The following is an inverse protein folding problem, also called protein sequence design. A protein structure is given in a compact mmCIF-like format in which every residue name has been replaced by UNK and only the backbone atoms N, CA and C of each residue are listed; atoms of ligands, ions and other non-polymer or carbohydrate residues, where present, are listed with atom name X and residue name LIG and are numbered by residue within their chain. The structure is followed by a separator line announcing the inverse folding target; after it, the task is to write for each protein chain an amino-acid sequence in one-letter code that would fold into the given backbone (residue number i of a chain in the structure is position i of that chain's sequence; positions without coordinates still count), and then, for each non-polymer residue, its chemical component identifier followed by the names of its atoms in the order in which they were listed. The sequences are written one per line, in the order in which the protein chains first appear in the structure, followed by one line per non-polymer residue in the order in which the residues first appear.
data_IF_583106194195
#
_entry.id   IF_583106194195
#
_cell.length_a   1.000
_cell.length_b   1.000
_cell.length_c   1.000
_cell.angle_alpha   90.00
_cell.angle_beta   90.00
_cell.angle_gamma   90.00
#
_symmetry.space_group_name_H-M   'P 1'
#
loop_
_entity.id
_entity.type
_entity.pdbx_description
1 polymer ?
#
# COMPACT_ATOMS: atom_id res chain seq x y z
N UNK A 1 -8.85 20.32 -11.87
CA UNK A 1 -7.57 21.03 -11.04
C UNK A 1 -6.22 21.60 -11.51
N UNK A 2 -5.67 22.66 -11.54
CA UNK A 2 -4.23 22.80 -12.04
C UNK A 2 -3.20 22.97 -10.48
N UNK A 3 -2.20 22.85 -11.06
CA UNK A 3 -0.93 22.89 -10.59
C UNK A 3 -0.27 24.39 -10.28
N UNK A 4 0.15 24.94 -9.19
CA UNK A 4 -0.07 26.34 -8.49
C UNK A 4 1.25 25.83 -8.52
N UNK A 5 2.16 25.42 -7.68
CA UNK A 5 3.23 25.89 -7.61
C UNK A 5 4.27 23.98 -7.15
N UNK A 6 5.54 23.95 -7.74
CA UNK A 6 6.14 22.71 -7.45
C UNK A 6 7.37 22.81 -6.96
N UNK A 7 7.75 21.72 -5.74
CA UNK A 7 8.93 21.81 -5.07
C UNK A 7 9.37 20.45 -5.59
N UNK A 8 10.74 20.45 -5.61
CA UNK A 8 11.55 19.46 -5.70
C UNK A 8 12.69 19.09 -5.16
N UNK A 9 12.89 18.30 -4.48
CA UNK A 9 14.45 17.84 -3.10
C UNK A 9 15.76 17.61 -3.92
N UNK A 10 15.21 16.58 -5.30
CA UNK A 10 16.60 16.24 -5.73
C UNK A 10 15.98 16.75 -7.40
N UNK A 11 17.47 17.11 -7.87
CA UNK A 11 17.39 17.27 -9.38
C UNK A 11 18.22 16.79 -10.13
N UNK A 12 18.45 15.51 -10.34
CA UNK A 12 19.60 14.89 -11.64
C UNK A 12 19.38 14.90 -13.08
N UNK A 13 19.86 14.42 -13.53
CA UNK A 13 20.32 14.48 -14.85
C UNK A 13 18.75 14.12 -14.96
N UNK A 14 17.62 14.76 -16.36
CA UNK A 14 16.36 14.14 -16.75
C UNK A 14 15.30 14.24 -15.97
N UNK A 15 15.29 14.72 -15.05
CA UNK A 15 14.20 15.34 -14.11
C UNK A 15 13.88 16.54 -14.94
N UNK A 16 12.60 16.16 -14.75
CA UNK A 16 11.40 17.17 -15.62
C UNK A 16 10.83 18.40 -15.12
N UNK A 17 11.01 18.53 -13.92
CA UNK A 17 9.94 19.45 -12.93
C UNK A 17 10.42 21.11 -13.49
N UNK A 18 11.35 21.23 -14.16
CA UNK A 18 11.07 22.77 -14.58
C UNK A 18 10.95 22.72 -16.20
N UNK A 19 10.75 21.85 -16.50
CA UNK A 19 10.45 21.77 -18.54
C UNK A 19 8.52 21.44 -18.16
N UNK A 20 8.27 20.86 -17.15
CA UNK A 20 6.67 20.38 -16.61
C UNK A 20 6.05 22.24 -15.89
N UNK A 21 7.20 22.81 -15.11
CA UNK A 21 6.52 24.25 -15.05
C UNK A 21 6.27 25.23 -16.30
N UNK A 22 6.93 25.59 -16.93
CA UNK A 22 7.25 25.92 -18.14
C UNK A 22 6.37 25.70 -19.40
N UNK A 23 5.72 24.37 -19.37
CA UNK A 23 4.84 23.79 -20.32
C UNK A 23 3.16 24.09 -19.43
N UNK A 24 3.11 24.20 -18.51
CA UNK A 24 1.94 24.52 -17.58
C UNK A 24 1.63 25.72 -16.83
N UNK A 25 3.32 26.22 -17.19
CA UNK A 25 2.69 27.65 -16.10
C UNK A 25 2.96 27.89 -14.96
N UNK A 26 3.58 27.08 -14.53
CA UNK A 26 3.53 27.66 -12.84
C UNK A 26 5.25 27.69 -12.50
N UNK A 27 5.65 28.01 -10.71
CA UNK A 27 6.66 28.09 -10.40
C UNK A 27 7.74 26.53 -9.77
N UNK A 28 8.57 26.64 -9.93
CA UNK A 28 9.14 25.77 -9.20
C UNK A 28 10.02 25.98 -7.75
N UNK A 29 10.21 26.08 -6.56
CA UNK A 29 10.48 26.98 -5.56
C UNK A 29 11.64 26.47 -4.87
N UNK A 30 12.60 26.67 -4.24
CA UNK A 30 13.42 25.88 -3.48
C UNK A 30 13.74 25.30 -1.96
N UNK A 31 11.84 25.87 -1.49
CA UNK A 31 11.34 25.20 -0.35
C UNK A 31 10.02 24.64 -0.26
N UNK A 32 9.42 23.74 0.00
CA UNK A 32 8.23 23.29 0.18
C UNK A 32 6.96 24.88 1.09
N UNK A 33 7.62 25.69 2.30
CA UNK A 33 7.07 26.72 2.31
C UNK A 33 7.09 27.46 1.25
N UNK A 34 7.89 28.02 0.49
CA UNK A 34 7.39 28.82 -0.78
C UNK A 34 6.72 28.27 -1.62
N UNK A 35 7.06 27.19 -1.97
CA UNK A 35 5.78 26.36 -2.73
C UNK A 35 4.38 26.74 -2.15
N UNK A 36 4.00 26.28 -0.91
CA UNK A 36 2.96 26.15 -0.40
C UNK A 36 2.24 27.22 -0.53
N UNK A 37 3.30 28.70 -0.22
CA UNK A 37 2.82 29.89 -0.38
C UNK A 37 3.24 31.05 -1.91
N UNK A 38 3.62 29.99 -3.31
CA UNK A 38 3.40 30.72 -4.17
C UNK A 38 4.57 31.73 -4.33
N UNK A 39 5.55 31.88 -3.04
CA UNK A 39 6.35 32.76 -3.07
C UNK A 39 5.87 34.53 -2.49
N UNK A 40 4.77 34.00 -2.19
CA UNK A 40 4.20 35.24 -0.90
C UNK A 40 4.57 34.83 0.36
N UNK A 41 3.23 35.78 1.80
CA UNK A 41 3.70 35.33 3.09
C UNK A 41 3.05 34.48 4.03
N UNK A 42 2.01 34.00 2.61
CA UNK A 42 0.35 32.86 3.20
C UNK A 42 0.40 32.16 2.37
N UNK A 43 -0.08 31.14 2.73
CA UNK A 43 -0.73 29.85 2.36
C UNK A 43 -1.40 29.96 1.20
N UNK A 44 -1.40 29.77 -0.06
CA UNK A 44 -1.59 30.28 -1.62
C UNK A 44 -2.22 29.42 -2.33
N UNK A 45 -2.09 27.41 -1.44
CA UNK A 45 -3.14 26.76 -2.27
C UNK A 45 -3.81 26.09 -1.50
N UNK A 46 -5.13 25.41 -2.59
CA UNK A 46 -6.03 24.76 -1.91
C UNK A 46 -5.65 23.12 -1.58
N UNK A 47 -4.89 22.82 -1.69
CA UNK A 47 -4.65 20.98 -1.39
C UNK A 47 -2.84 20.83 -1.90
N UNK A 48 -2.52 19.38 -1.16
CA UNK A 48 -1.06 19.24 -1.20
C UNK A 48 -0.87 18.31 -1.93
N UNK A 49 0.14 17.50 -2.91
CA UNK A 49 -0.02 16.33 -3.29
C UNK A 49 1.79 15.98 -2.75
N UNK A 50 1.83 15.21 -2.42
CA UNK A 50 2.96 14.63 -1.57
C UNK A 50 3.93 13.28 -2.05
N UNK A 51 4.75 13.34 -2.51
CA UNK A 51 5.27 12.21 -3.16
C UNK A 51 6.59 12.28 -3.18
N UNK A 52 7.01 11.78 -1.95
CA UNK A 52 8.20 11.03 -1.61
C UNK A 52 8.78 9.98 -1.84
N UNK A 53 8.75 9.79 -3.31
CA UNK A 53 9.89 9.13 -3.82
C UNK A 53 10.99 9.12 -4.64
N UNK A 54 11.94 7.84 -5.33
CA UNK A 54 12.35 7.66 -6.56
C UNK A 54 13.68 9.17 -6.17
N UNK A 55 14.81 8.68 -5.48
CA UNK A 55 15.52 9.49 -5.33
C UNK A 55 16.73 8.73 -4.28
N UNK A 56 17.78 9.70 -4.20
CA UNK A 56 19.20 9.07 -3.74
C UNK A 56 18.63 9.29 -2.17
N UNK A 57 18.27 8.39 -1.46
CA UNK A 57 18.25 8.38 0.22
C UNK A 57 18.93 7.21 0.90
N UNK A 58 19.20 7.19 2.38
CA UNK A 58 20.17 6.15 3.16
C UNK A 58 18.96 5.16 2.89
N UNK A 59 19.47 4.00 3.48
CA UNK A 59 18.83 2.44 3.53
C UNK A 59 19.05 2.36 4.84
N UNK A 60 18.28 2.05 5.97
CA UNK A 60 18.16 1.53 7.22
C UNK A 60 18.73 -0.19 7.56
N UNK A 61 18.79 -0.46 8.10
CA UNK A 61 19.12 -1.97 8.71
C UNK A 61 18.04 -2.91 8.04
N UNK A 62 16.98 -2.71 8.04
CA UNK A 62 15.65 -3.45 7.67
C UNK A 62 15.69 -3.44 6.21
N UNK A 63 16.21 -2.73 5.19
CA UNK A 63 16.61 -2.84 4.10
C UNK A 63 15.41 -1.69 3.50
N UNK A 64 15.02 -0.57 4.68
CA UNK A 64 14.19 0.09 4.19
C UNK A 64 14.98 1.30 3.57
N UNK A 65 14.52 2.53 2.38
CA UNK A 65 14.72 3.42 1.88
C UNK A 65 13.86 4.46 3.19
N UNK A 66 15.15 5.62 3.08
CA UNK A 66 14.71 6.45 4.41
C UNK A 66 13.96 7.85 3.56
N UNK A 67 12.58 7.02 2.93
CA UNK A 67 12.12 8.47 1.86
C UNK A 67 11.66 9.82 2.55
N UNK A 68 11.87 10.79 2.51
CA UNK A 68 12.12 11.50 3.21
C UNK A 68 10.39 12.17 3.76
N UNK A 69 9.38 11.46 3.24
CA UNK A 69 7.91 11.37 3.35
C UNK A 69 7.18 12.25 4.79
N UNK A 70 7.55 11.66 6.13
CA UNK A 70 7.63 12.24 7.48
C UNK A 70 7.77 13.87 6.81
N UNK A 71 9.37 13.86 6.63
CA UNK A 71 9.98 15.61 6.59
C UNK A 71 9.23 16.23 5.97
N UNK A 72 9.05 16.00 4.52
CA UNK A 72 7.85 16.87 3.84
C UNK A 72 6.33 16.86 4.55
N UNK A 73 6.21 16.00 4.93
CA UNK A 73 4.39 16.24 5.56
C UNK A 73 5.03 17.39 6.94
N UNK A 74 6.17 17.11 7.55
CA UNK A 74 5.92 18.22 8.99
C UNK A 74 6.19 19.30 8.48
N UNK A 75 6.75 19.59 6.99
CA UNK A 75 6.94 21.13 6.63
C UNK A 75 6.13 21.55 6.23
N UNK A 76 5.00 21.17 5.75
CA UNK A 76 3.29 20.95 5.43
C UNK A 76 2.19 21.93 6.82
N UNK A 77 2.71 20.62 7.75
CA UNK A 77 2.60 20.97 9.03
C UNK A 77 2.81 22.52 10.07
N UNK A 78 4.05 22.47 9.32
CA UNK A 78 4.80 23.52 9.88
C UNK A 78 3.85 25.40 9.58
N UNK A 79 3.85 24.95 7.94
CA UNK A 79 3.10 26.61 7.23
C UNK A 79 1.64 26.43 7.64
N UNK A 80 0.86 25.21 7.94
CA UNK A 80 -0.56 25.23 8.16
C UNK A 80 -0.53 25.66 9.43
N UNK A 81 0.07 25.70 10.65
CA UNK A 81 -0.11 26.27 12.14
C UNK A 81 0.45 27.65 11.82
N UNK A 82 1.69 28.35 11.25
CA UNK A 82 2.03 29.25 11.07
C UNK A 82 0.69 30.31 10.54
N UNK A 83 -0.13 29.99 9.74
CA UNK A 83 -0.64 31.07 8.92
C UNK A 83 -1.80 30.69 9.20
N UNK A 84 -2.28 29.71 10.44
CA UNK A 84 -3.37 29.19 10.79
C UNK A 84 -4.48 28.72 10.02
N UNK A 85 -3.91 27.95 8.56
CA UNK A 85 -5.09 27.65 7.42
C UNK A 85 -4.30 26.17 7.19
N UNK A 86 -5.60 25.08 7.58
CA UNK A 86 -4.95 23.59 6.73
C UNK A 86 -5.59 23.31 5.48
N UNK A 87 -4.90 22.63 4.72
CA UNK A 87 -5.70 22.39 3.37
C UNK A 87 -5.33 20.72 3.08
N UNK A 88 -6.18 19.93 2.36
CA UNK A 88 -5.65 18.86 2.43
C UNK A 88 -4.46 18.15 1.81
N UNK A 89 -3.78 17.04 2.19
CA UNK A 89 -2.46 16.09 2.01
C UNK A 89 -2.66 14.82 1.50
N UNK A 90 -2.83 14.54 0.19
CA UNK A 90 -2.21 13.46 -0.13
C UNK A 90 -0.77 13.08 -0.48
N UNK A 91 -0.95 11.83 0.25
CA UNK A 91 0.49 10.89 0.44
C UNK A 91 1.17 10.11 -0.27
N UNK A 92 1.52 9.57 -1.03
CA UNK A 92 2.18 8.48 -1.81
C UNK A 92 2.46 7.58 -1.16
N UNK A 93 1.90 6.08 -1.31
CA UNK A 93 2.04 5.10 -0.80
C UNK A 93 1.99 4.98 0.97
N UNK A 94 2.77 4.40 1.33
CA UNK A 94 3.33 4.05 3.26
C UNK A 94 3.29 5.66 3.92
N UNK A 95 2.58 5.80 4.91
CA UNK A 95 2.85 7.54 5.42
C UNK A 95 4.78 8.08 5.78
N UNK A 96 5.41 7.04 6.41
CA UNK A 96 6.48 6.39 6.54
C UNK A 96 6.63 5.48 6.64
N UNK A 97 8.64 5.18 6.78
CA UNK A 97 8.87 3.85 7.22
C UNK A 97 8.92 3.50 8.50
N UNK A 98 9.03 4.46 9.50
CA UNK A 98 8.67 4.29 10.66
C UNK A 98 7.09 4.20 11.36
N UNK A 99 6.36 3.86 12.34
CA UNK A 99 5.41 3.49 12.48
C UNK A 99 4.90 4.98 13.71
N UNK A 100 6.27 5.38 14.42
CA UNK A 100 6.19 6.37 15.31
C UNK A 100 5.53 7.62 14.25
N UNK A 101 6.74 7.94 13.60
CA UNK A 101 6.13 9.35 12.17
C UNK A 101 4.78 8.76 11.69
N UNK A 102 5.05 7.71 11.29
CA UNK A 102 3.69 7.53 10.63
C UNK A 102 2.01 7.79 11.40
N UNK A 103 2.48 7.62 12.69
CA UNK A 103 1.37 7.79 14.06
C UNK A 103 1.01 9.48 14.06
N UNK A 104 2.56 10.30 14.00
CA UNK A 104 2.50 11.20 14.29
C UNK A 104 1.54 12.26 13.09
N UNK A 105 2.09 11.93 12.02
CA UNK A 105 1.23 12.26 10.76
C UNK A 105 -0.48 12.34 10.64
N UNK A 106 -0.42 11.17 11.00
CA UNK A 106 -2.27 10.86 11.18
C UNK A 106 -2.82 11.96 12.48
N UNK A 107 -1.63 11.89 13.68
CA UNK A 107 -2.08 13.01 14.93
C UNK A 107 -2.65 14.08 14.36
N UNK A 108 -1.66 14.67 13.58
CA UNK A 108 -1.75 16.16 12.90
C UNK A 108 -2.37 16.24 11.90
N UNK A 109 -3.01 15.89 11.25
CA UNK A 109 -4.09 15.71 10.44
C UNK A 109 -5.36 15.94 11.16
N UNK A 110 -5.61 15.10 12.35
CA UNK A 110 -6.78 14.74 13.19
C UNK A 110 -6.51 16.14 13.93
N UNK A 111 -5.36 16.66 14.29
CA UNK A 111 -5.46 17.44 15.52
C UNK A 111 -5.80 19.34 14.67
N UNK A 112 -5.18 19.43 13.74
CA UNK A 112 -5.29 20.48 12.52
C UNK A 112 -6.72 20.48 11.41
N UNK A 113 -7.13 19.22 11.70
CA UNK A 113 -8.54 19.30 10.83
C UNK A 113 -8.34 19.05 9.15
N UNK A 114 -7.67 18.74 8.73
CA UNK A 114 -7.55 18.69 7.30
C UNK A 114 -7.67 17.22 6.97
N UNK A 115 -7.98 16.87 5.68
CA UNK A 115 -8.23 15.46 5.18
C UNK A 115 -6.74 14.87 4.61
N UNK A 116 -6.66 13.49 4.87
CA UNK A 116 -5.25 13.01 4.54
C UNK A 116 -6.10 12.15 4.24
N UNK A 117 -5.50 11.99 2.78
CA UNK A 117 -5.49 10.38 2.24
C UNK A 117 -3.95 9.88 1.76
N UNK A 118 -4.10 8.35 2.09
CA UNK A 118 -2.31 8.04 1.69
C UNK A 118 -2.68 6.42 1.40
N UNK A 119 -1.53 6.07 0.46
CA UNK A 119 -2.04 4.67 -0.36
C UNK A 119 -0.95 4.67 -1.38
N UNK A 120 -1.75 3.47 -2.11
CA UNK A 120 -1.16 2.99 -3.46
C UNK A 120 -2.10 3.04 -4.28
N UNK A 121 -1.96 2.51 -5.54
CA UNK A 121 -3.05 2.11 -6.37
C UNK A 121 -3.33 1.06 -6.69
N UNK A 122 -3.08 0.21 -5.72
CA UNK A 122 -3.65 -1.16 -5.45
C UNK A 122 -4.81 -1.50 -5.48
N UNK A 123 -5.25 -0.47 -4.37
CA UNK A 123 -6.88 -0.57 -3.12
C UNK A 123 -7.61 0.04 -4.16
N UNK A 124 -7.41 0.46 -5.26
CA UNK A 124 -8.18 1.39 -6.36
C UNK A 124 -8.56 1.20 -7.48
N UNK A 125 -7.32 0.25 -8.62
CA UNK A 125 -7.38 -0.36 -9.35
C UNK A 125 -8.17 -1.50 -9.41
N UNK A 126 -8.86 -1.59 -11.11
CA UNK A 126 -9.52 -3.17 -11.51
C UNK A 126 -9.30 -3.76 -10.42
N UNK A 127 -10.59 -4.78 -10.48
CA UNK A 127 -10.49 -6.24 -10.34
C UNK A 127 -11.14 -7.06 -10.79
N UNK A 128 -10.32 -8.62 -11.27
CA UNK A 128 -10.54 -9.21 -12.28
C UNK A 128 -10.97 -10.73 -10.86
N UNK A 129 -12.07 -11.47 -11.29
CA UNK A 129 -13.11 -10.82 -11.16
C UNK A 129 -13.79 -9.82 -9.86
N UNK A 130 -14.53 -8.72 -10.70
CA UNK A 130 -15.12 -7.95 -9.32
C UNK A 130 -15.73 -8.43 -8.45
N UNK A 131 -14.64 -8.75 -7.60
CA UNK A 131 -15.07 -8.95 -5.87
C UNK A 131 -14.64 -8.03 -4.89
N UNK A 132 -15.71 -8.08 -3.92
CA UNK A 132 -15.78 -6.97 -3.17
C UNK A 132 -16.68 -8.09 -1.50
N UNK A 133 -15.99 -7.86 -0.86
CA UNK A 133 -16.12 -8.28 0.19
C UNK A 133 -17.68 -7.88 1.08
N UNK A 134 -18.80 -8.60 1.45
CA UNK A 134 -19.58 -8.03 1.87
C UNK A 134 -18.97 -7.15 2.91
N UNK A 135 -19.80 -6.12 3.70
CA UNK A 135 -19.45 -5.26 4.98
C UNK A 135 -20.10 -6.18 5.88
N UNK A 136 -19.42 -5.89 7.17
CA UNK A 136 -19.32 -6.55 8.40
C UNK A 136 -19.07 -8.43 8.22
N UNK A 137 -18.75 -9.00 7.09
CA UNK A 137 -18.53 -10.51 6.64
C UNK A 137 -17.49 -10.90 7.76
N UNK A 138 -17.85 -12.12 8.25
CA UNK A 138 -16.88 -13.08 8.84
C UNK A 138 -15.95 -13.49 8.27
N UNK A 139 -14.65 -12.76 8.28
CA UNK A 139 -13.55 -13.55 7.45
C UNK A 139 -12.82 -15.17 8.13
N UNK A 140 -12.67 -15.97 7.50
CA UNK A 140 -11.83 -17.29 8.49
C UNK A 140 -10.48 -17.26 8.13
N UNK A 141 -10.06 -16.93 7.23
CA UNK A 141 -8.67 -16.66 6.53
C UNK A 141 -8.53 -16.37 5.36
N UNK A 142 -7.28 -15.93 5.10
CA UNK A 142 -7.17 -14.97 3.89
C UNK A 142 -5.62 -15.13 3.43
N UNK A 143 -5.51 -14.62 1.93
CA UNK A 143 -3.96 -15.07 1.63
C UNK A 143 -4.21 -14.13 0.49
N UNK A 144 -2.84 -13.43 0.29
CA UNK A 144 -2.24 -12.32 -0.83
C UNK A 144 -1.00 -13.19 -1.14
N UNK A 145 -1.15 -13.12 -3.01
CA UNK A 145 0.26 -13.62 -3.77
C UNK A 145 0.33 -11.81 -4.18
N UNK A 146 1.66 -11.80 -3.90
CA UNK A 146 2.35 -10.56 -4.70
C UNK A 146 3.67 -10.78 -5.07
N UNK A 147 4.49 -9.61 -5.79
CA UNK A 147 5.57 -10.07 -6.39
C UNK A 147 6.56 -8.66 -6.26
N UNK A 148 7.80 -8.74 -6.30
CA UNK A 148 8.53 -7.14 -6.71
C UNK A 148 9.53 -7.36 -5.22
N UNK A 149 10.16 -6.20 -4.58
CA UNK A 149 11.31 -5.80 -3.98
C UNK A 149 10.71 -5.92 -2.53
N UNK A 150 11.40 -5.60 -1.57
CA UNK A 150 10.89 -6.27 -0.27
C UNK A 150 10.99 -4.66 0.13
N UNK A 151 9.91 -4.18 1.20
CA UNK A 151 9.64 -3.05 1.70
C UNK A 151 9.02 -2.23 0.76
N UNK A 152 8.93 -2.06 -0.95
CA UNK A 152 7.83 -0.90 -1.11
C UNK A 152 6.95 -1.85 -1.71
N UNK A 153 7.19 -3.06 -2.62
CA UNK A 153 6.31 -3.68 -3.09
C UNK A 153 5.40 -4.99 -1.75
N UNK A 154 6.02 -5.11 -0.93
CA UNK A 154 5.45 -5.65 0.15
C UNK A 154 4.63 -4.81 0.70
N UNK A 155 4.57 -3.42 0.89
CA UNK A 155 3.64 -2.51 1.15
C UNK A 155 2.38 -2.51 0.24
N UNK A 156 2.04 -2.29 -0.90
CA UNK A 156 1.65 -2.21 -1.89
C UNK A 156 0.86 -3.52 -1.96
N UNK A 157 1.13 -5.35 -1.81
CA UNK A 157 0.53 -6.13 -1.50
C UNK A 157 -0.25 -6.40 -0.31
N UNK A 158 0.25 -5.93 0.49
CA UNK A 158 -0.01 -5.81 2.15
C UNK A 158 -1.23 -4.38 2.14
N UNK A 159 -0.94 -3.83 1.79
CA UNK A 159 -2.67 -2.66 1.71
C UNK A 159 -3.73 -2.75 1.00
N UNK A 160 -3.28 -3.81 -0.31
CA UNK A 160 -4.18 -4.35 -1.18
C UNK A 160 -5.12 -5.49 -0.71
N UNK A 161 -4.32 -5.96 0.43
CA UNK A 161 -4.88 -7.10 1.22
C UNK A 161 -5.80 -7.05 2.51
N UNK A 162 -5.01 -5.55 2.83
CA UNK A 162 -6.11 -4.67 4.08
C UNK A 162 -7.11 -4.39 3.35
N UNK A 163 -7.17 -3.46 2.27
CA UNK A 163 -8.47 -2.62 1.55
C UNK A 163 -9.69 -3.85 1.38
N UNK A 164 -9.63 -5.07 1.54
CA UNK A 164 -10.27 -6.22 1.32
C UNK A 164 -11.11 -6.84 3.07
N UNK A 165 -10.08 -6.57 3.53
CA UNK A 165 -9.95 -7.32 4.99
C UNK A 165 -10.79 -6.28 6.26
N UNK A 166 -10.64 -4.62 5.69
CA UNK A 166 -10.97 -4.15 6.40
C UNK A 166 -12.83 -4.28 6.59
N UNK A 167 -13.34 -4.40 5.78
CA UNK A 167 -14.51 -4.87 5.77
C UNK A 167 -15.39 -6.19 6.53
N UNK A 168 -14.54 -6.59 7.23
CA UNK A 168 -14.66 -7.93 7.89
C UNK A 168 -16.43 -7.16 9.90
N UNK A 169 -16.48 -7.86 10.20
CA UNK A 169 -17.13 -7.38 11.27
C UNK A 169 -16.62 -7.01 12.43
N UNK A 170 -17.67 -5.50 12.82
CA UNK A 170 -16.46 -4.87 13.79
C UNK A 170 -15.22 -4.20 12.90
N UNK A 171 -14.99 -3.97 12.11
CA UNK A 171 -14.03 -3.26 11.42
C UNK A 171 -11.87 -3.49 11.67
N UNK A 172 -11.52 -2.51 11.13
CA UNK A 172 -10.53 -2.73 11.96
C UNK A 172 -10.35 -2.57 13.33
N UNK A 173 -9.38 -3.39 14.45
CA UNK A 173 -9.05 -3.08 15.61
C UNK A 173 -7.78 -3.30 15.86
N UNK A 174 -6.77 -3.85 14.72
CA UNK A 174 -5.62 -3.30 15.17
C UNK A 174 -4.75 -5.46 14.63
N UNK A 175 -3.37 -5.39 15.10
CA UNK A 175 -2.36 -6.32 14.74
C UNK A 175 -2.10 -6.28 15.95
N UNK A 176 -2.18 -7.71 16.19
CA UNK A 176 -1.90 -8.25 17.23
C UNK A 176 -0.51 -8.88 17.52
N UNK A 177 -0.01 -9.50 16.55
CA UNK A 177 1.53 -10.01 15.90
C UNK A 177 2.02 -10.28 14.78
N UNK A 178 2.92 -10.26 14.55
CA UNK A 178 3.50 -10.71 12.73
C UNK A 178 4.60 -11.63 13.02
N UNK A 179 4.99 -12.17 12.00
CA UNK A 179 6.64 -13.08 11.72
C UNK A 179 6.14 -12.87 10.17
N UNK A 180 7.75 -13.17 9.91
CA UNK A 180 8.01 -12.86 9.00
C UNK A 180 8.71 -14.18 8.44
N UNK A 181 8.67 -14.84 7.26
CA UNK A 181 9.88 -15.89 7.06
C UNK A 181 10.19 -15.78 5.82
N UNK A 182 11.52 -16.13 5.43
CA UNK A 182 12.03 -16.28 3.91
C UNK A 182 12.63 -17.56 3.46
N UNK A 183 13.13 -17.88 1.99
CA UNK A 183 13.27 -19.04 2.01
C UNK A 183 12.96 -20.28 2.12
N UNK A 184 13.65 -21.37 2.53
CA UNK A 184 13.12 -22.85 2.71
C UNK A 184 12.04 -22.51 3.78
N UNK A 185 12.49 -21.93 4.55
CA UNK A 185 11.66 -21.97 5.78
C UNK A 185 10.22 -21.47 5.52
N UNK A 186 9.90 -20.65 4.43
CA UNK A 186 8.75 -20.80 3.94
C UNK A 186 7.85 -21.80 3.42
N UNK A 187 8.58 -22.71 2.59
CA UNK A 187 8.27 -23.71 2.44
C UNK A 187 8.20 -24.93 3.16
N UNK A 188 9.03 -24.94 4.21
CA UNK A 188 9.15 -26.13 5.94
C UNK A 188 7.84 -26.02 6.37
N UNK A 189 7.37 -24.57 6.79
CA UNK A 189 6.16 -24.39 7.66
C UNK A 189 5.46 -24.79 6.99
N UNK A 190 4.80 -25.98 7.18
CA UNK A 190 3.52 -27.06 7.15
C UNK A 190 2.50 -26.75 8.15
N UNK A 191 1.22 -26.10 7.04
CA UNK A 191 -0.01 -25.95 7.07
C UNK A 191 0.16 -24.45 8.05
N UNK A 192 1.65 -23.68 7.88
CA UNK A 192 1.93 -21.89 7.59
C UNK A 192 0.49 -20.79 7.09
N UNK A 193 0.08 -21.60 6.07
CA UNK A 193 -1.17 -20.98 5.23
C UNK A 193 -1.76 -21.49 4.15
N UNK A 194 -3.59 -21.41 3.95
CA UNK A 194 -3.92 -22.42 3.01
C UNK A 194 -3.63 -22.47 1.71
N UNK A 195 -3.26 -23.77 1.32
CA UNK A 195 -3.21 -24.43 0.01
C UNK A 195 -4.37 -23.91 -0.64
N UNK A 196 -5.65 -24.14 -0.17
CA UNK A 196 -6.73 -23.84 -1.36
C UNK A 196 -6.99 -22.25 -1.20
N UNK A 197 -7.08 -21.46 -0.44
CA UNK A 197 -6.87 -20.11 -0.68
C UNK A 197 -5.49 -19.71 -1.69
N UNK A 198 -4.09 -20.15 -1.66
CA UNK A 198 -2.86 -20.17 -2.84
C UNK A 198 -3.51 -20.47 -3.84
N UNK A 199 -4.09 -21.71 -4.10
CA UNK A 199 -4.64 -22.49 -5.39
C UNK A 199 -5.81 -21.34 -6.16
N UNK A 200 -7.29 -20.88 -5.08
CA UNK A 200 -7.34 -19.60 -5.37
C UNK A 200 -7.14 -18.34 -5.62
N UNK A 201 -6.25 -18.19 -5.30
CA UNK A 201 -5.10 -16.54 -5.66
C UNK A 201 -4.41 -17.22 -6.82
N UNK A 202 -3.73 -18.21 -7.26
CA UNK A 202 -2.86 -18.28 -8.46
C UNK A 202 -3.83 -18.70 -9.54
N UNK A 203 -5.08 -18.85 -9.33
CA UNK A 203 -6.23 -19.28 -10.16
C UNK A 203 -6.56 -17.78 -11.08
N UNK A 204 -6.40 -16.76 -10.70
CA UNK A 204 -6.73 -15.34 -11.08
C UNK A 204 -5.17 -14.72 -11.54
N UNK A 205 -4.55 -15.28 -11.54
CA UNK A 205 -2.99 -14.43 -12.41
C UNK A 205 -3.08 -14.98 -13.52
N UNK A 206 -3.28 -14.07 -14.32
CA UNK A 206 -2.98 -13.74 -16.16
C UNK A 206 -1.82 -13.35 -16.75
N UNK A 207 -0.48 -13.66 -15.59
CA UNK A 207 1.07 -13.55 -15.58
C UNK A 207 1.61 -14.47 -14.93
N UNK A 208 0.72 -16.13 -15.32
CA UNK A 208 1.95 -16.97 -14.98
C UNK A 208 3.52 -17.14 -15.58
N UNK A 209 4.68 -17.54 -15.16
CA UNK A 209 5.73 -17.21 -15.45
C UNK A 209 6.19 -18.79 -15.51
N UNK A 210 7.45 -19.38 -15.70
CA UNK A 210 7.76 -20.70 -16.28
C UNK A 210 7.65 -21.24 -17.54
N UNK A 211 7.39 -22.07 -17.43
CA UNK A 211 6.49 -22.82 -18.61
C UNK A 211 5.65 -21.98 -19.73
N UNK A 212 4.51 -21.92 -19.20
CA UNK A 212 3.72 -20.52 -19.70
C UNK A 212 4.39 -19.80 -20.06
N UNK A 213 5.48 -19.03 -19.98
CA UNK A 213 5.81 -18.20 -20.77
C UNK A 213 7.09 -18.20 -21.67
N UNK A 214 7.68 -19.81 -21.34
CA UNK A 214 8.60 -19.89 -22.18
C UNK A 214 8.01 -20.66 -23.36
N UNK A 215 6.61 -21.41 -24.05
CA UNK A 215 6.33 -22.04 -24.80
C UNK A 215 4.47 -22.51 -24.99
N UNK A 216 4.03 -21.11 -24.00
CA UNK A 216 2.52 -21.04 -23.80
C UNK A 216 1.69 -22.22 -23.43
N UNK A 217 2.17 -23.07 -22.76
CA UNK A 217 1.10 -23.91 -22.16
C UNK A 217 0.80 -23.86 -20.51
N UNK A 218 -0.48 -23.87 -20.33
CA UNK A 218 -0.69 -24.33 -18.98
C UNK A 218 0.03 -24.72 -17.89
N UNK A 219 0.06 -24.76 -17.00
CA UNK A 219 1.13 -25.53 -15.94
C UNK A 219 0.02 -25.56 -14.46
N UNK A 220 0.93 -26.13 -14.06
CA UNK A 220 0.05 -26.43 -12.51
C UNK A 220 1.27 -25.98 -11.40
N UNK A 221 1.39 -25.02 -10.75
CA UNK A 221 2.16 -24.18 -10.11
C UNK A 221 2.25 -24.97 -8.69
N UNK A 222 1.46 -25.79 -8.59
CA UNK A 222 0.80 -25.98 -6.89
C UNK A 222 1.02 -27.73 -6.59
N UNK A 223 1.33 -28.60 -7.50
CA UNK A 223 1.08 -30.33 -7.31
C UNK A 223 2.45 -30.66 -8.07
N UNK A 224 2.98 -29.64 -8.47
CA UNK A 224 3.90 -30.83 -9.40
C UNK A 224 5.85 -30.16 -9.06
N UNK A 225 5.42 -29.68 -7.69
CA UNK A 225 6.78 -28.73 -7.39
C UNK A 225 7.34 -27.55 -8.46
N UNK A 226 6.77 -27.14 -9.09
CA UNK A 226 6.87 -25.99 -9.88
C UNK A 226 7.39 -24.67 -9.33
N UNK A 227 6.87 -24.28 -8.31
CA UNK A 227 6.29 -23.09 -7.63
C UNK A 227 7.38 -22.91 -6.93
N UNK A 228 8.41 -24.13 -6.28
CA UNK A 228 9.42 -24.10 -5.56
C UNK A 228 10.34 -24.21 -6.73
N UNK A 229 10.52 -24.44 -7.56
CA UNK A 229 11.26 -24.32 -8.59
C UNK A 229 11.54 -22.59 -9.01
N UNK A 230 9.98 -22.19 -9.25
CA UNK A 230 10.34 -20.63 -10.08
C UNK A 230 10.72 -19.77 -9.07
N UNK A 231 10.12 -19.91 -7.73
CA UNK A 231 10.45 -19.00 -6.61
C UNK A 231 11.52 -18.95 -5.71
N UNK A 232 12.87 -18.96 -6.11
CA UNK A 232 14.02 -19.33 -5.66
C UNK A 232 14.33 -18.87 -3.86
N UNK A 233 13.66 -17.29 -3.63
CA UNK A 233 13.65 -17.01 -2.47
C UNK A 233 11.88 -16.14 -2.20
N UNK A 234 11.36 -17.34 -1.78
CA UNK A 234 9.92 -16.50 -1.06
C UNK A 234 10.06 -15.88 -0.23
N UNK A 235 9.13 -14.83 0.27
CA UNK A 235 8.73 -14.28 1.74
C UNK A 235 7.44 -14.49 1.87
N UNK A 236 7.16 -14.88 3.14
CA UNK A 236 5.66 -14.98 3.60
C UNK A 236 6.00 -14.02 4.84
N UNK A 237 4.84 -13.43 5.14
CA UNK A 237 4.16 -12.56 6.14
C UNK A 237 3.15 -12.95 6.92
N UNK A 238 2.99 -13.50 7.99
CA UNK A 238 2.08 -14.09 8.41
C UNK A 238 1.87 -12.69 9.63
N UNK A 239 0.13 -12.82 9.64
CA UNK A 239 -0.45 -11.32 10.37
C UNK A 239 -1.55 -11.81 11.85
N UNK A 240 -1.51 -11.68 12.53
CA UNK A 240 -2.41 -12.02 13.60
C UNK A 240 -2.96 -10.70 14.11
N UNK A 241 -4.64 -10.67 13.62
CA UNK A 241 -5.49 -9.37 13.71
C UNK A 241 -5.56 -9.72 14.95
N UNK A 242 -5.94 -8.46 15.61
CA UNK A 242 -7.04 -8.87 17.31
C UNK A 242 -7.83 -9.28 17.63
N UNK A 243 -8.79 -9.44 16.70
CA UNK A 243 -9.80 -9.90 16.30
C UNK A 243 -10.11 -11.66 16.66
N UNK A 244 -8.31 -11.96 16.41
CA UNK A 244 -8.38 -13.44 15.86
C UNK A 244 -8.42 -13.72 14.40
N UNK A 245 -8.36 -12.91 13.77
CA UNK A 245 -7.97 -13.17 11.76
C UNK A 245 -6.99 -13.25 11.74
N UNK A 246 -6.46 -14.73 11.01
CA UNK A 246 -4.90 -14.64 10.40
C UNK A 246 -5.19 -14.12 9.13
N UNK A 247 -4.10 -13.88 8.71
CA UNK A 247 -3.78 -13.39 7.12
C UNK A 247 -2.12 -13.73 6.59
N UNK A 248 -2.34 -14.55 5.36
CA UNK A 248 -0.86 -14.40 4.89
C UNK A 248 -0.07 -14.02 3.84
N UNK A 249 0.55 -13.05 3.66
CA UNK A 249 1.33 -12.38 2.21
C UNK A 249 1.97 -13.49 2.05
N UNK A 250 2.30 -13.89 0.89
CA UNK A 250 3.07 -14.57 0.12
C UNK A 250 4.00 -13.52 -0.88
N UNK A 251 4.91 -13.60 -1.34
CA UNK A 251 6.09 -12.77 -1.90
C UNK A 251 6.15 -13.88 -3.00
N UNK A 252 5.84 -14.44 -4.27
CA UNK A 252 6.13 -15.13 -5.25
C UNK A 252 6.88 -14.77 -6.58
N UNK A 253 7.82 -14.33 -6.19
CA UNK A 253 8.69 -13.73 -7.29
C UNK A 253 9.51 -14.78 -8.16
N UNK A 254 9.19 -14.82 -9.85
CA UNK A 254 9.60 -15.47 -10.74
C UNK A 254 8.46 -16.46 -11.24
N UNK A 255 7.39 -16.80 -10.38
CA UNK A 255 5.78 -17.65 -10.57
C UNK A 255 5.28 -17.11 -11.49
N UNK A 256 5.08 -15.87 -10.93
CA UNK A 256 3.78 -14.50 -11.21
C UNK A 256 4.64 -13.04 -11.32
N UNK A 257 3.59 -12.17 -11.90
CA UNK A 257 3.92 -10.76 -12.05
C UNK A 257 2.64 -10.00 -11.66
N UNK A 258 1.84 -10.70 -11.29
CA UNK A 258 0.15 -9.97 -10.75
C UNK A 258 0.67 -9.93 -9.25
N UNK A 259 -0.75 -9.50 -8.76
CA UNK A 259 -1.14 -9.36 -7.15
C UNK A 259 -2.87 -10.05 -7.01
N UNK A 260 -2.99 -10.98 -6.62
CA UNK A 260 -4.07 -11.86 -6.59
C UNK A 260 -4.33 -12.30 -5.35
N UNK A 261 -5.54 -12.14 -4.59
CA UNK A 261 -6.23 -12.45 -3.63
C UNK A 261 -7.48 -13.41 -3.19
N UNK A 262 -7.16 -14.02 -2.42
CA UNK A 262 -8.29 -15.00 -1.96
C UNK A 262 -8.75 -14.71 -0.56
N UNK A 263 -9.65 -14.97 -0.09
CA UNK A 263 -10.25 -15.27 1.18
C UNK A 263 -11.50 -16.07 1.39
N UNK A 264 -11.52 -17.01 2.42
CA UNK A 264 -12.82 -17.78 3.36
C UNK A 264 -13.68 -16.95 4.05
N UNK A 265 -14.87 -16.79 3.71
CA UNK A 265 -15.79 -16.53 4.78
C UNK A 265 -16.27 -17.89 5.60
N UNK A 266 -16.97 -17.26 6.80
CA UNK A 266 -16.94 -18.83 6.95
C UNK A 266 -18.34 -19.22 6.79
N UNK A 267 -19.62 -18.70 6.26
CA UNK A 267 -20.58 -18.61 5.47
C UNK A 267 -20.43 -19.12 4.21
N UNK A 268 -19.52 -19.52 3.61
CA UNK A 268 -19.25 -19.24 2.22
C UNK A 268 -18.58 -20.93 1.97
N UNK A 269 -18.72 -21.87 1.56
CA UNK A 269 -18.03 -23.31 1.35
C UNK A 269 -17.02 -22.95 0.04
N UNK A 270 -17.10 -21.77 -0.84
CA UNK A 270 -16.00 -21.39 -1.92
C UNK A 270 -15.20 -20.18 -1.72
N UNK A 271 -13.89 -20.81 -1.61
CA UNK A 271 -13.24 -19.38 -1.38
C UNK A 271 -13.53 -17.91 -2.47
N UNK A 272 -13.70 -16.55 -2.27
CA UNK A 272 -13.63 -15.61 -2.97
C UNK A 272 -12.16 -15.48 -3.57
N UNK A 273 -12.27 -15.11 -4.86
CA UNK A 273 -10.87 -15.00 -5.06
C UNK A 273 -10.73 -14.03 -6.05
N UNK A 274 -9.77 -12.93 -6.15
CA UNK A 274 -9.49 -11.93 -7.11
C UNK A 274 -8.14 -11.52 -7.56
N UNK A 275 -7.85 -10.97 -8.87
CA UNK A 275 -6.64 -10.47 -9.07
C UNK A 275 -6.89 -8.85 -8.99
N UNK A 276 -5.72 -8.29 -7.96
CA UNK A 276 -5.83 -6.54 -8.38
C UNK A 276 -4.70 -6.40 -9.65
N UNK A 277 -5.59 -6.02 -10.77
CA UNK A 277 -5.56 -5.83 -12.15
C UNK A 277 -4.31 -4.14 -12.13
N UNK A 278 -3.44 -4.74 -13.19
CA UNK A 278 -2.68 -3.26 -13.15
C UNK A 278 -2.11 -3.46 -14.94
N UNK A 279 -3.10 -2.46 -15.42
CA UNK A 279 -3.05 -2.80 -16.87
C UNK A 279 -1.81 -2.50 -17.47
N UNK A 280 -1.25 -3.60 -18.67
CA UNK A 280 0.07 -3.38 -19.20
C UNK A 280 0.26 -1.98 -19.70
N UNK A 281 1.44 -1.96 -19.60
CA UNK A 281 1.98 -0.21 -20.42
C UNK A 281 1.60 0.04 -21.93
N UNK A 282 1.30 0.68 -22.67
CA UNK A 282 1.62 1.96 -21.68
C UNK A 282 0.84 3.32 -20.97
N UNK A 283 -0.72 2.15 -21.03
CA UNK A 283 -1.60 2.83 -20.45
C UNK A 283 -1.45 2.72 -18.95
N UNK A 284 -1.21 3.06 -17.96
CA UNK A 284 -0.86 2.84 -16.90
C UNK A 284 -2.40 3.27 -15.53
N UNK A 285 -3.42 2.66 -16.16
CA UNK A 285 -4.67 3.00 -15.82
C UNK A 285 -4.78 3.27 -14.28
N UNK A 286 -4.50 2.12 -13.67
CA UNK A 286 -4.55 1.98 -12.07
C UNK A 286 -4.03 3.29 -11.81
N UNK A 287 -2.57 3.95 -12.42
CA UNK A 287 -2.60 5.08 -11.62
C UNK A 287 -3.67 6.48 -11.61
N UNK A 288 -4.58 6.49 -12.92
CA UNK A 288 -5.57 7.35 -12.74
C UNK A 288 -6.88 7.34 -12.30
N UNK A 289 -6.82 5.80 -11.55
CA UNK A 289 -7.57 5.03 -10.78
C UNK A 289 -7.08 6.17 -9.14
N UNK A 290 -5.75 6.41 -9.18
CA UNK A 290 -5.61 6.80 -7.83
C UNK A 290 -5.58 8.11 -8.06
N UNK A 291 -5.56 8.84 -8.94
CA UNK A 291 -6.21 10.40 -9.05
C UNK A 291 -7.18 10.55 -9.15
N UNK A 292 -8.35 10.09 -9.15
CA UNK A 292 -9.64 10.28 -9.46
C UNK A 292 -9.99 10.24 -7.51
N UNK A 293 -8.97 9.81 -6.71
CA UNK A 293 -9.44 9.27 -5.19
C UNK A 293 -8.70 10.42 -5.07
N UNK A 294 -7.55 11.09 -4.99
CA UNK A 294 -6.68 12.11 -4.82
C UNK A 294 -7.67 13.70 -5.41
N UNK A 295 -8.19 13.58 -6.41
CA UNK A 295 -9.17 14.86 -7.23
C UNK A 295 -10.46 14.53 -6.15
N UNK A 296 -11.41 13.56 -5.93
CA UNK A 296 -12.09 13.57 -4.79
C UNK A 296 -11.95 14.25 -3.64
N UNK A 297 -10.67 13.91 -3.41
CA UNK A 297 -10.09 14.60 -1.72
C UNK A 297 -10.35 15.98 -1.53
N UNK A 298 -9.37 16.88 -2.82
CA UNK A 298 -9.07 17.93 -3.18
C UNK A 298 -10.59 18.67 -3.27
N UNK A 299 -11.58 18.27 -4.23
CA UNK A 299 -12.52 19.04 -4.25
C UNK A 299 -13.37 18.71 -3.32
N UNK A 300 -13.51 17.89 -2.37
CA UNK A 300 -14.18 17.28 -1.26
C UNK A 300 -13.79 18.22 0.36
N UNK A 301 -12.47 17.92 0.45
CA UNK A 301 -11.67 18.42 1.87
C UNK A 301 -11.66 16.87 2.31
N UNK A 302 -12.62 16.18 1.91
CA UNK A 302 -12.76 14.68 2.74
C UNK A 302 -11.97 13.23 2.07
N UNK A 303 -10.77 12.78 3.00
CA UNK A 303 -10.46 11.19 2.13
C UNK A 303 -11.92 10.38 2.50
N UNK A 304 -11.60 9.63 0.62
CA UNK A 304 -12.80 8.54 0.54
C UNK A 304 -12.58 7.32 1.42
N UNK A 305 -11.50 7.24 1.73
CA UNK A 305 -11.38 6.04 2.66
C UNK A 305 -9.81 6.82 3.63
N UNK A 306 -9.97 5.66 5.38
CA UNK A 306 -9.48 6.16 6.12
C UNK A 306 -7.78 6.42 6.02
N UNK A 307 -7.15 6.97 6.42
CA UNK A 307 -5.77 7.06 6.58
C UNK A 307 -5.07 6.45 7.50
N UNK A 308 -5.91 5.86 8.74
CA UNK A 308 -5.61 4.73 9.52
C UNK A 308 -5.26 3.30 8.76
N UNK A 309 -6.03 2.86 7.70
CA UNK A 309 -5.69 1.74 7.01
C UNK A 309 -4.31 1.78 6.64
N UNK A 310 -3.71 3.15 6.28
CA UNK A 310 -2.11 3.26 5.66
C UNK A 310 -1.16 2.89 6.99
N UNK A 311 -2.00 4.17 8.11
CA UNK A 311 -1.11 3.89 9.21
C UNK A 311 -0.95 2.19 9.53
N UNK A 312 -1.70 1.63 9.56
CA UNK A 312 -1.49 -0.03 10.06
C UNK A 312 -1.02 -0.57 9.28
N UNK A 313 -1.16 -0.78 7.92
CA UNK A 313 -0.02 -1.11 7.16
C UNK A 313 1.58 -0.79 6.87
N UNK A 314 1.89 0.24 7.12
CA UNK A 314 2.96 0.54 7.75
C UNK A 314 3.51 0.37 8.91
N UNK A 315 2.69 0.32 10.02
CA UNK A 315 3.58 -0.52 11.42
C UNK A 315 3.64 -1.96 10.91
N UNK A 316 2.43 -2.34 10.32
CA UNK A 316 2.09 -3.72 9.89
C UNK A 316 3.73 -4.24 9.82
N UNK A 317 4.27 -3.65 7.83
CA UNK A 317 5.25 -3.53 7.66
C UNK A 317 6.52 -3.49 8.19
N UNK A 318 6.79 -2.64 8.90
CA UNK A 318 7.79 -2.40 9.94
C UNK A 318 8.02 -3.63 10.88
N UNK A 319 7.01 -4.03 11.51
CA UNK A 319 7.28 -5.26 12.52
C UNK A 319 7.47 -6.33 11.92
N UNK A 320 7.00 -6.93 10.42
CA UNK A 320 7.52 -7.82 9.85
C UNK A 320 8.97 -7.57 9.69
N UNK A 321 9.29 -6.59 8.83
CA UNK A 321 11.13 -6.62 8.67
C UNK A 321 11.91 -6.30 10.28
N UNK A 322 10.93 -5.64 11.32
CA UNK A 322 11.86 -6.28 12.64
C UNK A 322 11.78 -7.76 12.63
N UNK A 323 10.93 -8.74 12.71
CA UNK A 323 10.69 -10.08 12.59
C UNK A 323 11.91 -10.61 11.96
N UNK A 324 12.56 -10.06 10.49
CA UNK A 324 13.41 -10.33 9.60
C UNK A 324 14.80 -9.95 10.47
N UNK A 325 15.04 -8.86 10.60
CA UNK A 325 16.44 -8.71 11.26
C UNK A 325 16.25 -8.88 12.64
N UNK A 326 15.52 -9.78 13.50
CA UNK A 326 15.49 -10.60 15.04
C UNK A 326 15.57 -11.78 14.47
N UNK A 327 15.92 -12.55 13.31
CA UNK A 327 15.99 -13.83 12.94
C UNK A 327 14.21 -14.34 12.99
N UNK A 328 13.58 -13.70 11.90
CA UNK A 328 12.39 -14.63 12.12
C UNK A 328 11.50 -14.90 12.83
N UNK A 329 11.77 -13.96 13.88
CA UNK A 329 10.61 -14.26 15.09
C UNK A 329 9.65 -13.64 15.33
N UNK A 330 8.18 -14.53 16.31
CA UNK A 330 7.15 -13.99 16.08
C UNK A 330 7.61 -12.59 17.11
N UNK A 331 6.95 -11.33 16.59
CA UNK A 331 6.74 -10.23 17.48
C UNK A 331 5.49 -9.48 17.61
N UNK A 332 5.53 -9.36 19.17
CA UNK A 332 4.24 -9.07 19.14
C UNK A 332 4.17 -7.54 18.99
N UNK A 333 2.10 -6.90 18.78
CA UNK A 333 2.77 -5.43 18.06
C UNK A 333 1.49 -4.54 19.15
N UNK A 334 2.17 -4.34 19.98
CA UNK A 334 0.58 -3.36 21.62
C UNK A 334 0.84 -2.30 20.39
N UNK A 335 1.58 -1.55 20.17
CA UNK A 335 1.02 -0.27 19.29
C UNK A 335 1.00 -0.33 17.94
N UNK A 336 0.63 -1.67 17.69
CA UNK A 336 -0.27 -1.54 16.49
C UNK A 336 -2.03 -1.31 16.64
N UNK A 337 -2.79 -1.28 17.65
CA UNK A 337 -3.92 -1.01 18.11
C UNK A 337 -4.74 0.06 17.19
N UNK A 338 -4.42 -0.17 16.04
CA UNK A 338 -5.37 1.07 15.37
C UNK A 338 -6.63 0.78 14.95
N UNK A 339 -7.94 1.32 15.12
CA UNK A 339 -8.72 0.54 14.41
C UNK A 339 -10.00 1.98 13.66
N UNK A 340 -10.37 1.34 12.46
CA UNK A 340 -11.11 2.12 11.65
C UNK A 340 -12.38 1.43 11.28
N UNK A 341 -12.76 2.28 10.47
CA UNK A 341 -14.18 1.42 9.47
C UNK A 341 -14.08 1.52 8.24
N UNK A 342 -13.70 0.75 7.18
CA UNK A 342 -13.81 0.63 5.97
C UNK A 342 -14.97 1.82 5.69
N UNK A 343 -14.90 2.30 4.09
CA UNK A 343 -16.52 2.89 3.42
C UNK A 343 -17.30 1.94 2.87
N UNK A 344 -18.54 2.32 3.40
CA UNK A 344 -19.29 1.62 2.55
C UNK A 344 -19.18 0.95 1.29
N UNK A 345 -19.21 2.84 0.69
CA UNK A 345 -19.14 2.65 -0.72
C UNK A 345 -17.64 1.86 -1.11
N UNK A 346 -17.65 0.92 -2.41
CA UNK A 346 -16.62 1.07 -3.19
C UNK A 346 -15.52 1.81 -3.63
N UNK A 347 -14.16 1.76 -3.41
CA UNK A 347 -13.21 2.64 -3.99
C UNK A 347 -12.18 1.92 -4.96
N UNK A 348 -12.62 0.45 -5.25
CA UNK A 348 -11.98 0.19 -6.72
C UNK A 348 -12.74 0.69 -7.93
N UNK A 349 -12.27 0.58 -9.00
CA UNK A 349 -12.92 1.09 -9.92
C UNK A 349 -13.37 0.01 -10.89
N UNK A 350 -14.90 0.23 -11.08
CA UNK A 350 -15.93 -0.52 -11.71
C UNK A 350 -16.45 0.29 -13.10
N UNK A 351 -17.21 -0.82 -13.83
CA UNK A 351 -17.73 -0.17 -14.65
C UNK A 351 -19.27 0.14 -14.93
#
# INVERSE_FOLDING_TARGET
MKIASLYVAQRPEGEQGQDRAREFGFAVYPTIAEALRCGGDELAVDAVLLIGEHGDYPTNEKGQVLYPRYEFFKECVKVFEEDGRAVPIFNDKHLSYSFEKAQEMVADAHRLGFGLLAGSSLPVTWRLPDVELPMECEIADALMVGVGGSDPMDYHALEAMQCMLERRKGGETGVHAVQMLEGDAVWEETGAFSHELLEAALSRSDTPCGLTLEDGRTQNLLRNGELQKLVENPAAYFIHYADGLKATLLMLNGAVRDYCFAARLKDNPTPLSTQFFLTPTPNVTYSACLIAKIEELFETGIAPYPAERTLLVSGTLESCLTSRVQGYRQIETPHLSVSYRAPAASQHARR
#
